data_IF_043228637008
#
_entry.id   IF_043228637008
#
_cell.length_a   1.000
_cell.length_b   1.000
_cell.length_c   1.000
_cell.angle_alpha   90.00
_cell.angle_beta   90.00
_cell.angle_gamma   90.00
#
_symmetry.space_group_name_H-M   'P 1'
#
loop_
_entity.id
_entity.type
_entity.pdbx_description
1 polymer ?
#
# COMPACT_ATOMS: atom_id res chain seq x y z
N UNK A 1 -4.95 -12.65 68.07
CA UNK A 1 -4.77 -13.18 66.60
C UNK A 1 -5.51 -13.62 65.25
N UNK A 2 -6.07 -14.41 65.33
CA UNK A 2 -6.73 -14.64 64.28
C UNK A 2 -7.42 -14.09 63.47
N UNK A 3 -8.21 -12.88 64.52
CA UNK A 3 -9.01 -11.66 64.06
C UNK A 3 -8.09 -10.55 63.08
N UNK A 4 -7.03 -10.58 63.34
CA UNK A 4 -6.01 -9.62 63.48
C UNK A 4 -5.64 -9.93 61.92
N UNK A 5 -4.93 -11.41 61.65
CA UNK A 5 -4.73 -11.80 60.27
C UNK A 5 -5.47 -11.86 59.08
N UNK A 6 -7.38 -12.15 59.52
CA UNK A 6 -7.99 -11.97 58.80
C UNK A 6 -8.11 -10.55 58.35
N UNK A 7 -8.48 -9.45 59.46
CA UNK A 7 -8.67 -8.19 58.77
C UNK A 7 -7.49 -7.40 57.53
N UNK A 8 -5.89 -8.06 58.41
CA UNK A 8 -4.95 -7.81 57.57
C UNK A 8 -5.22 -8.24 56.13
N UNK A 9 -5.39 -10.11 55.85
CA UNK A 9 -5.75 -10.09 54.40
C UNK A 9 -6.68 -9.72 54.00
N UNK A 10 -7.83 -9.09 54.31
CA UNK A 10 -8.85 -8.44 53.53
C UNK A 10 -8.45 -7.23 53.21
N UNK A 11 -7.83 -6.62 54.11
CA UNK A 11 -7.20 -5.26 53.69
C UNK A 11 -6.04 -5.33 52.11
N UNK A 12 -5.16 -6.31 52.05
CA UNK A 12 -4.28 -6.79 51.09
C UNK A 12 -5.25 -6.66 49.87
N UNK A 13 -6.42 -7.71 50.18
CA UNK A 13 -7.32 -8.32 49.42
C UNK A 13 -7.80 -6.84 48.55
N UNK A 14 -8.02 -6.02 49.14
CA UNK A 14 -8.87 -4.77 48.87
C UNK A 14 -7.59 -3.65 48.33
N UNK A 15 -6.63 -3.76 49.13
CA UNK A 15 -5.37 -2.91 48.27
C UNK A 15 -5.38 -3.62 46.54
N UNK A 16 -5.50 -5.15 46.46
CA UNK A 16 -5.05 -5.83 45.09
C UNK A 16 -6.02 -5.33 44.60
N UNK A 17 -7.39 -5.60 44.66
CA UNK A 17 -8.37 -4.83 44.05
C UNK A 17 -8.56 -3.56 43.54
N UNK A 18 -8.20 -2.81 44.64
CA UNK A 18 -8.33 -1.23 44.16
C UNK A 18 -7.23 -1.12 43.69
N UNK A 19 -5.84 -1.43 43.42
CA UNK A 19 -4.74 -1.39 42.76
C UNK A 19 -4.94 -1.92 41.40
N UNK A 20 -5.69 -2.73 41.06
CA UNK A 20 -6.17 -3.70 39.54
C UNK A 20 -7.31 -2.37 39.11
N UNK A 21 -8.27 -2.20 39.89
CA UNK A 21 -9.11 -1.24 39.35
C UNK A 21 -8.41 -0.20 38.89
N UNK A 22 -7.95 0.67 39.35
CA UNK A 22 -7.09 1.96 39.00
C UNK A 22 -6.11 1.98 38.35
N UNK A 23 -5.43 0.54 38.00
CA UNK A 23 -4.53 0.28 37.00
C UNK A 23 -5.80 0.29 35.50
N UNK A 24 -6.28 -0.56 35.82
CA UNK A 24 -7.10 -0.98 34.22
C UNK A 24 -8.16 0.45 33.86
N UNK A 25 -8.45 1.24 35.20
CA UNK A 25 -9.01 2.36 34.51
C UNK A 25 -8.09 3.33 33.80
N UNK A 26 -6.78 3.56 34.59
CA UNK A 26 -5.23 4.48 33.99
C UNK A 26 -5.04 3.60 32.48
N UNK A 27 -4.93 2.20 32.51
CA UNK A 27 -4.94 1.89 31.05
C UNK A 27 -6.13 2.59 30.43
N UNK A 28 -7.09 2.18 30.31
CA UNK A 28 -8.35 2.36 29.49
C UNK A 28 -8.46 4.14 29.14
N UNK A 29 -7.74 4.87 30.08
CA UNK A 29 -7.78 6.51 29.86
C UNK A 29 -6.58 6.20 29.08
N UNK A 30 -5.58 5.59 29.14
CA UNK A 30 -4.19 5.85 28.15
C UNK A 30 -4.46 5.19 26.46
N UNK A 31 -5.30 4.46 26.47
CA UNK A 31 -5.64 3.77 25.35
C UNK A 31 -6.46 4.92 24.22
N UNK A 32 -7.34 5.38 25.32
CA UNK A 32 -8.11 6.29 24.48
C UNK A 32 -7.44 7.80 24.40
N UNK A 33 -6.61 8.43 25.32
CA UNK A 33 -6.01 9.55 24.83
C UNK A 33 -4.89 8.99 23.90
N UNK A 34 -4.54 7.98 23.56
CA UNK A 34 -3.73 7.41 22.51
C UNK A 34 -4.33 7.44 21.44
N UNK A 35 -5.31 6.71 21.13
CA UNK A 35 -6.52 6.52 19.87
C UNK A 35 -6.84 8.63 19.17
N UNK A 36 -7.28 8.73 20.13
CA UNK A 36 -7.61 10.35 19.78
C UNK A 36 -6.49 10.83 19.19
N UNK A 37 -5.06 11.07 19.75
CA UNK A 37 -4.15 11.51 19.48
C UNK A 37 -3.30 10.90 18.02
N UNK A 38 -3.44 9.35 17.79
CA UNK A 38 -3.20 9.24 16.57
C UNK A 38 -3.93 9.73 15.45
N UNK A 39 -5.59 9.33 15.93
CA UNK A 39 -6.24 10.34 14.94
C UNK A 39 -6.23 11.55 14.72
N UNK A 40 -5.55 12.14 15.28
CA UNK A 40 -5.69 13.89 15.25
C UNK A 40 -3.87 13.52 14.20
N UNK A 41 -3.22 12.60 14.43
CA UNK A 41 -1.93 12.65 13.45
C UNK A 41 -2.39 12.47 12.49
N UNK A 42 -3.23 11.49 12.05
CA UNK A 42 -3.71 10.92 10.81
C UNK A 42 -4.69 11.78 9.88
N UNK A 43 -5.11 12.47 10.68
CA UNK A 43 -6.58 13.44 10.32
C UNK A 43 -4.96 14.59 9.54
N UNK A 44 -3.87 15.21 9.97
CA UNK A 44 -3.30 15.86 9.65
C UNK A 44 -2.19 15.74 8.48
N UNK A 45 -1.64 14.53 8.90
CA UNK A 45 -1.20 13.31 7.54
C UNK A 45 -2.83 13.94 6.42
N UNK A 46 -3.69 13.32 6.43
CA UNK A 46 -4.43 13.58 5.27
C UNK A 46 -4.89 14.50 4.60
N UNK A 47 -5.53 15.46 5.38
CA UNK A 47 -4.94 17.22 4.82
C UNK A 47 -3.51 17.40 4.01
N UNK A 48 -2.47 16.97 4.60
CA UNK A 48 -1.03 17.43 3.92
C UNK A 48 -0.68 16.53 2.70
N UNK A 49 -1.57 15.31 2.78
CA UNK A 49 -1.62 14.58 1.43
C UNK A 49 -2.20 15.08 0.34
N UNK A 50 -3.54 15.71 0.80
CA UNK A 50 -4.03 16.12 -0.22
C UNK A 50 -3.05 17.91 -0.94
N UNK A 51 -2.20 18.43 -0.78
CA UNK A 51 -1.30 18.73 -1.49
C UNK A 51 0.00 18.08 -2.21
N UNK A 52 0.22 16.96 -1.59
CA UNK A 52 1.12 16.35 -2.00
C UNK A 52 1.02 15.69 -3.56
N UNK A 53 -0.85 15.34 -3.56
CA UNK A 53 -0.98 14.56 -4.81
C UNK A 53 -1.25 15.73 -6.03
N UNK A 54 -1.73 16.63 -5.85
CA UNK A 54 -1.29 17.40 -6.80
C UNK A 54 -0.18 18.09 -7.08
N UNK A 55 0.93 17.56 -6.85
CA UNK A 55 2.38 18.03 -7.18
C UNK A 55 2.61 17.31 -8.46
N UNK A 56 2.74 17.42 -9.09
CA UNK A 56 3.21 16.81 -11.25
C UNK A 56 4.56 16.32 -11.48
N UNK A 57 5.23 17.67 -10.70
CA UNK A 57 6.99 17.49 -10.42
C UNK A 57 7.51 16.56 -9.67
N UNK A 58 7.79 14.93 -10.42
CA UNK A 58 8.31 13.85 -9.95
C UNK A 58 9.33 14.12 -8.79
N UNK A 59 10.29 14.79 -9.19
CA UNK A 59 11.53 15.02 -7.86
C UNK A 59 11.04 16.25 -7.05
N UNK A 60 10.29 17.08 -7.13
CA UNK A 60 9.85 18.17 -6.06
C UNK A 60 8.63 16.98 -5.46
N UNK A 61 8.21 16.38 -5.93
CA UNK A 61 6.89 15.22 -5.29
C UNK A 61 7.77 14.58 -4.48
N UNK A 62 8.88 14.15 -4.74
CA UNK A 62 9.66 12.80 -3.58
C UNK A 62 10.08 13.49 -2.83
N UNK A 63 10.68 14.44 -2.91
CA UNK A 63 11.35 15.53 -2.02
C UNK A 63 10.33 15.73 -0.65
N UNK A 64 9.05 16.36 -1.36
CA UNK A 64 7.92 16.64 -0.34
C UNK A 64 7.62 15.45 0.27
N UNK A 65 7.11 14.49 -0.30
CA UNK A 65 6.43 13.12 0.26
C UNK A 65 7.81 12.70 1.37
N UNK A 66 9.26 12.57 1.12
CA UNK A 66 10.11 13.01 2.32
C UNK A 66 10.20 13.32 3.08
N UNK A 67 9.98 14.48 3.16
CA UNK A 67 9.54 15.41 3.93
C UNK A 67 8.04 15.26 5.12
N UNK A 68 6.81 14.78 4.40
CA UNK A 68 5.80 15.05 4.90
C UNK A 68 6.00 13.57 5.70
N UNK A 69 6.86 12.16 5.15
CA UNK A 69 6.89 10.76 6.12
C UNK A 69 8.08 11.38 7.29
N UNK A 70 8.95 12.27 7.41
CA UNK A 70 9.51 12.24 8.50
C UNK A 70 9.17 12.83 9.25
N UNK A 71 8.62 14.03 8.98
CA UNK A 71 7.01 14.47 9.85
C UNK A 71 6.50 13.76 10.33
N UNK A 72 5.40 13.16 9.37
CA UNK A 72 4.82 11.99 10.05
C UNK A 72 5.33 10.74 11.38
N UNK A 73 6.32 9.96 10.87
CA UNK A 73 7.15 9.49 11.56
C UNK A 73 7.80 10.36 13.26
N UNK A 74 8.06 11.20 12.64
CA UNK A 74 9.09 12.04 14.22
C UNK A 74 7.38 12.38 15.06
N UNK A 75 6.63 12.51 14.47
CA UNK A 75 5.15 13.10 15.36
C UNK A 75 4.72 11.54 15.78
N UNK A 76 4.99 10.58 15.39
CA UNK A 76 4.52 9.24 15.92
C UNK A 76 5.09 8.75 17.19
N UNK A 77 7.05 8.85 16.76
CA UNK A 77 7.46 8.31 17.67
C UNK A 77 7.16 9.49 19.28
N UNK A 78 7.39 10.95 19.02
CA UNK A 78 6.76 11.27 20.41
C UNK A 78 5.30 10.79 20.70
N UNK A 79 4.64 10.43 20.05
CA UNK A 79 3.26 9.64 20.48
C UNK A 79 3.62 8.69 21.12
N UNK A 80 4.54 7.65 20.79
CA UNK A 80 5.20 6.15 21.06
C UNK A 80 6.00 6.48 22.34
N UNK A 81 6.86 7.44 22.65
CA UNK A 81 7.17 7.94 23.89
C UNK A 81 6.39 8.42 25.17
N UNK A 82 5.26 9.01 24.84
CA UNK A 82 4.05 9.42 25.77
C UNK A 82 3.26 8.36 25.85
N UNK A 83 3.53 6.95 24.71
CA UNK A 83 2.62 5.90 25.30
C UNK A 83 3.25 4.99 25.20
N UNK A 84 4.63 4.26 26.01
CA UNK A 84 5.16 3.54 25.50
C UNK A 84 4.88 1.99 25.01
N UNK A 85 4.23 1.45 26.26
CA UNK A 85 3.22 0.43 26.36
C UNK A 85 2.10 -0.06 25.34
N UNK A 86 1.93 0.97 24.62
CA UNK A 86 0.78 1.00 23.32
C UNK A 86 1.61 1.10 21.85
N UNK A 87 2.84 1.14 22.13
CA UNK A 87 3.81 1.21 21.07
C UNK A 87 3.90 -0.19 20.19
N UNK A 88 3.08 -1.05 19.75
CA UNK A 88 3.47 -2.53 19.67
C UNK A 88 3.24 -2.66 18.01
N UNK A 89 4.14 -2.64 16.89
CA UNK A 89 3.58 -2.86 15.75
C UNK A 89 3.19 -4.42 15.29
N UNK A 90 3.25 -5.26 16.56
CA UNK A 90 2.79 -6.90 16.05
C UNK A 90 1.48 -7.02 16.93
N UNK A 91 0.62 -5.86 17.57
CA UNK A 91 -0.70 -5.92 17.91
C UNK A 91 -1.62 -6.68 16.91
N UNK A 92 -1.73 -6.41 15.72
CA UNK A 92 -2.95 -7.27 14.74
C UNK A 92 -2.65 -8.40 14.59
N UNK A 93 -1.08 -8.34 14.54
CA UNK A 93 -0.75 -10.34 14.27
C UNK A 93 -0.66 -10.84 15.72
N UNK A 94 -0.55 -10.43 16.98
CA UNK A 94 -0.98 -11.26 18.21
C UNK A 94 -2.64 -11.68 18.19
N UNK A 95 -3.72 -10.13 17.96
CA UNK A 95 -4.79 -10.32 17.86
C UNK A 95 -5.68 -11.39 16.95
N UNK A 96 -4.80 -11.47 15.33
CA UNK A 96 -5.28 -12.74 14.58
C UNK A 96 -4.97 -13.88 15.23
N UNK A 97 -3.71 -14.41 15.68
CA UNK A 97 -2.75 -15.95 16.38
C UNK A 97 -4.17 -15.78 17.40
N UNK A 98 -4.45 -15.01 18.78
CA UNK A 98 -5.81 -15.07 19.16
C UNK A 98 -6.83 -15.68 18.77
N UNK A 99 -7.16 -14.79 17.78
CA UNK A 99 -8.52 -15.00 16.71
C UNK A 99 -8.53 -16.38 15.85
N UNK A 100 -7.79 -17.02 15.33
CA UNK A 100 -7.35 -18.48 15.03
C UNK A 100 -6.84 -20.01 16.52
N UNK A 101 -6.60 -19.57 17.40
CA UNK A 101 -6.62 -20.05 18.52
C UNK A 101 -7.84 -20.31 19.06
N UNK A 102 -9.01 -19.37 18.89
CA UNK A 102 -10.14 -19.33 19.48
C UNK A 102 -11.40 -19.45 18.25
N UNK A 103 -10.92 -19.94 17.27
CA UNK A 103 -12.12 -20.53 15.92
C UNK A 103 -12.37 -19.27 14.99
N UNK A 104 -11.93 -18.38 15.56
CA UNK A 104 -12.67 -17.31 15.10
C UNK A 104 -12.14 -16.86 13.21
N UNK A 105 -10.58 -17.34 12.92
CA UNK A 105 -10.06 -17.22 11.91
C UNK A 105 -10.28 -18.91 11.30
N UNK A 106 -10.50 -18.99 10.26
CA UNK A 106 -10.15 -20.43 10.19
C UNK A 106 -8.54 -20.87 9.25
N UNK A 107 -7.99 -21.82 9.83
CA UNK A 107 -6.22 -21.84 9.85
C UNK A 107 -5.77 -21.82 8.70
N UNK A 108 -6.93 -21.94 7.43
CA UNK A 108 -6.16 -22.21 6.06
C UNK A 108 -6.26 -20.60 5.81
N UNK A 109 -6.46 -19.31 6.55
CA UNK A 109 -6.34 -17.95 6.20
C UNK A 109 -5.34 -17.75 6.31
N UNK A 110 -4.38 -18.30 7.64
CA UNK A 110 -3.33 -18.01 8.03
C UNK A 110 -2.29 -17.40 7.51
N UNK A 111 -1.88 -18.55 6.20
CA UNK A 111 -0.85 -17.89 5.15
C UNK A 111 -0.91 -16.61 4.83
N UNK A 112 -2.10 -16.33 4.19
CA UNK A 112 -2.50 -14.97 3.41
C UNK A 112 -2.56 -13.81 4.31
N UNK A 113 -2.77 -14.10 5.60
CA UNK A 113 -2.85 -13.08 6.64
C UNK A 113 -1.28 -12.52 7.04
N UNK A 114 -0.77 -13.75 7.42
CA UNK A 114 0.66 -14.00 7.47
C UNK A 114 1.29 -12.99 6.71
N UNK A 115 1.03 -13.22 4.93
CA UNK A 115 1.59 -12.31 4.24
C UNK A 115 1.38 -11.24 3.70
N UNK A 116 0.40 -10.68 3.92
CA UNK A 116 -0.22 -9.13 3.85
C UNK A 116 0.74 -8.49 5.28
N UNK A 117 0.54 -9.27 6.48
CA UNK A 117 0.98 -8.34 7.56
C UNK A 117 2.55 -8.19 7.35
N UNK A 118 3.42 -9.36 6.93
CA UNK A 118 4.93 -9.38 6.69
C UNK A 118 4.60 -7.70 5.65
N UNK A 119 4.15 -7.77 4.65
CA UNK A 119 3.97 -6.82 3.33
C UNK A 119 3.77 -5.55 3.91
N UNK A 120 2.31 -5.49 4.99
CA UNK A 120 2.64 -3.87 5.41
C UNK A 120 3.84 -3.59 6.33
N UNK A 121 4.25 -4.55 6.80
CA UNK A 121 5.03 -4.17 8.12
C UNK A 121 6.36 -3.65 7.59
N UNK A 122 7.08 -4.72 6.40
CA UNK A 122 8.14 -4.15 5.25
C UNK A 122 7.63 -2.47 5.03
N UNK A 123 6.74 -2.24 4.30
CA UNK A 123 6.36 -1.14 3.90
C UNK A 123 6.37 0.09 4.73
N UNK A 124 5.88 -0.78 6.22
CA UNK A 124 5.97 1.06 7.06
C UNK A 124 7.23 0.84 7.69
N UNK A 125 7.79 0.04 7.73
CA UNK A 125 9.14 -0.13 8.35
C UNK A 125 10.29 1.23 7.34
N UNK A 126 10.10 0.75 6.38
CA UNK A 126 10.66 1.16 4.95
C UNK A 126 10.60 2.98 5.15
N UNK A 127 9.15 3.37 5.35
CA UNK A 127 8.53 4.41 5.49
C UNK A 127 9.27 5.27 6.95
N UNK A 128 9.28 4.06 7.48
CA UNK A 128 9.62 4.91 9.25
C UNK A 128 10.82 5.03 9.04
N UNK A 129 12.09 4.45 8.23
CA UNK A 129 13.57 4.44 8.43
C UNK A 129 13.90 5.31 7.37
N UNK A 130 12.88 6.08 6.74
CA UNK A 130 13.32 7.17 5.52
C UNK A 130 14.08 6.06 4.22
N UNK A 131 13.56 4.88 4.04
CA UNK A 131 14.21 4.10 2.91
C UNK A 131 13.52 4.07 1.30
N UNK A 132 12.08 4.76 2.02
CA UNK A 132 10.83 4.77 0.99
C UNK A 132 10.94 5.98 0.15
N UNK A 133 11.55 5.79 -0.63
CA UNK A 133 11.84 6.39 -2.15
C UNK A 133 11.02 5.75 -3.32
N UNK A 134 10.33 6.83 -3.93
CA UNK A 134 9.15 6.39 -5.14
C UNK A 134 10.32 6.22 -6.15
N UNK A 135 10.85 4.93 -7.22
CA UNK A 135 12.14 4.66 -8.41
C UNK A 135 10.70 5.73 -9.50
N UNK A 136 9.60 5.32 -9.37
CA UNK A 136 8.81 5.98 -10.48
C UNK A 136 7.23 5.85 -9.82
N UNK A 137 7.06 7.59 -10.24
CA UNK A 137 6.01 8.21 -9.54
C UNK A 137 5.07 8.76 -10.90
N UNK A 138 3.94 9.24 -11.07
CA UNK A 138 2.79 9.88 -11.43
C UNK A 138 1.79 10.13 -10.66
N UNK A 139 1.19 11.10 -11.32
CA UNK A 139 -0.68 11.68 -10.43
C UNK A 139 -1.38 11.28 -11.47
N UNK A 140 -2.38 11.42 -11.49
CA UNK A 140 -3.85 11.09 -12.07
C UNK A 140 -4.98 11.37 -11.30
N UNK A 141 -6.31 12.27 -11.97
CA UNK A 141 -7.81 12.29 -10.83
C UNK A 141 -7.07 12.38 -9.59
N UNK A 142 -6.18 12.83 -8.89
CA UNK A 142 -5.99 12.93 -7.71
C UNK A 142 -5.19 11.97 -7.22
N UNK A 143 -5.39 11.24 -7.36
CA UNK A 143 -4.21 9.88 -6.91
C UNK A 143 -2.78 9.63 -7.47
N UNK A 144 -2.17 9.22 -6.48
CA UNK A 144 -0.33 9.53 -6.61
C UNK A 144 -0.23 7.87 -6.67
N UNK A 145 0.59 7.55 -7.69
CA UNK A 145 1.01 5.96 -8.05
C UNK A 145 2.92 5.87 -7.81
N UNK A 146 2.83 5.12 -6.74
CA UNK A 146 4.25 5.01 -6.37
C UNK A 146 4.83 3.84 -6.51
N UNK A 147 5.75 3.59 -7.74
CA UNK A 147 6.15 2.22 -7.57
C UNK A 147 7.62 2.01 -6.62
N UNK A 148 8.05 1.89 -5.49
CA UNK A 148 8.96 2.17 -4.56
C UNK A 148 10.09 0.60 -4.73
N UNK A 149 9.75 -0.34 -5.20
CA UNK A 149 10.52 -1.60 -5.85
C UNK A 149 10.13 -2.25 -6.72
N UNK A 150 11.13 -2.12 -7.63
CA UNK A 150 11.01 -3.50 -8.46
C UNK A 150 12.54 -4.26 -8.95
N UNK A 151 12.19 -5.48 -8.80
CA UNK A 151 13.42 -6.43 -9.17
C UNK A 151 13.22 -7.57 -9.74
N UNK A 152 13.99 -8.07 -9.91
CA UNK A 152 13.52 -10.00 -10.87
C UNK A 152 13.33 -10.39 -9.49
N UNK A 153 12.32 -11.25 -9.43
CA UNK A 153 11.81 -12.94 -8.47
C UNK A 153 11.75 -13.64 -9.54
N UNK A 154 11.99 -14.97 -9.02
CA UNK A 154 11.82 -16.20 -9.31
C UNK A 154 9.88 -16.33 -8.53
N UNK A 155 9.47 -16.34 -9.47
CA UNK A 155 7.53 -16.16 -9.05
C UNK A 155 7.11 -17.62 -9.69
N UNK A 156 6.44 -19.01 -9.21
CA UNK A 156 6.11 -19.82 -9.66
C UNK A 156 7.16 -20.81 -11.16
N UNK A 157 8.33 -20.84 -10.82
CA UNK A 157 9.18 -21.34 -11.60
C UNK A 157 9.50 -20.47 -12.85
N UNK A 158 9.55 -19.59 -12.56
CA UNK A 158 9.26 -18.32 -13.65
C UNK A 158 10.52 -16.73 -13.66
N UNK A 159 11.14 -16.55 -14.00
CA UNK A 159 11.88 -14.95 -13.27
C UNK A 159 10.92 -13.75 -14.13
N UNK A 160 10.64 -12.87 -13.22
CA UNK A 160 9.10 -11.63 -13.44
C UNK A 160 10.01 -10.74 -12.70
N UNK A 161 9.49 -10.22 -13.14
CA UNK A 161 9.56 -8.49 -12.75
C UNK A 161 8.63 -8.31 -10.90
N UNK A 162 8.85 -8.44 -9.78
CA UNK A 162 8.01 -7.77 -8.88
C UNK A 162 8.01 -6.42 -8.95
N UNK A 163 7.04 -6.25 -8.51
CA UNK A 163 6.80 -4.60 -8.84
C UNK A 163 5.33 -4.36 -7.92
N UNK A 164 5.94 -3.52 -6.93
CA UNK A 164 5.61 -3.21 -5.36
C UNK A 164 4.95 -1.76 -5.74
N UNK A 165 3.99 -1.73 -5.26
CA UNK A 165 3.54 -0.05 -5.37
C UNK A 165 2.66 0.16 -3.93
N UNK A 166 2.67 2.04 -3.82
CA UNK A 166 1.62 2.30 -3.44
C UNK A 166 0.39 3.37 -3.88
N UNK A 167 -0.51 3.29 -3.77
CA UNK A 167 -1.24 4.20 -4.36
C UNK A 167 -1.77 5.11 -3.41
N UNK A 168 -1.80 6.01 -3.16
CA UNK A 168 -2.25 7.47 -2.50
C UNK A 168 -3.79 8.47 -2.91
N UNK A 169 -4.29 8.50 -2.01
CA UNK A 169 -5.98 9.46 -2.20
C UNK A 169 -6.68 8.06 -2.21
N UNK A 170 -6.48 7.22 -2.16
CA UNK A 170 -7.22 5.80 -2.75
C UNK A 170 -8.64 6.13 -2.13
N UNK A 171 -9.87 6.44 -2.54
CA UNK A 171 -11.45 6.68 -1.73
C UNK A 171 -11.37 5.10 -0.87
N UNK A 172 -12.18 5.13 0.24
CA UNK A 172 -12.45 4.46 1.16
C UNK A 172 -14.12 4.18 1.31
N UNK A 173 -14.84 3.28 1.43
CA UNK A 173 -15.93 3.18 2.04
C UNK A 173 -15.71 2.61 2.63
N UNK A 174 -16.84 2.36 3.99
CA UNK A 174 -17.39 1.70 4.85
C UNK A 174 -18.64 0.88 4.15
N UNK A 175 -18.48 -0.48 3.31
CA UNK A 175 -19.58 -1.37 3.54
C UNK A 175 -20.31 -1.71 4.72
N UNK A 176 -21.96 -2.10 4.89
CA UNK A 176 -21.67 -2.95 6.13
C UNK A 176 -23.12 -3.36 5.32
N UNK A 177 -22.80 -4.70 5.44
CA UNK A 177 -23.09 -6.23 4.85
C UNK A 177 -24.22 -6.41 6.12
N UNK A 178 -25.08 -6.81 6.13
CA UNK A 178 -26.50 -7.08 6.98
C UNK A 178 -26.62 -8.75 6.39
N UNK A 179 -26.23 -9.92 7.39
CA UNK A 179 -26.21 -11.00 6.89
C UNK A 179 -27.14 -11.42 7.87
N UNK A 180 -28.62 -11.77 7.77
CA UNK A 180 -29.52 -11.68 9.21
C UNK A 180 -29.50 -10.56 10.45
N UNK A 181 -29.82 -11.19 11.30
CA UNK A 181 -28.90 -10.36 12.58
C UNK A 181 -27.65 -9.66 12.98
N UNK A 182 -26.60 -10.46 11.69
CA UNK A 182 -24.98 -9.37 11.81
C UNK A 182 -25.40 -9.04 10.98
N UNK A 183 -24.44 -7.57 11.20
CA UNK A 183 -24.02 -6.19 10.54
C UNK A 183 -22.60 -6.84 10.90
N UNK A 184 -21.73 -6.97 9.20
CA UNK A 184 -20.44 -6.62 9.17
C UNK A 184 -19.85 -5.20 8.64
N UNK A 185 -19.04 -4.81 9.38
CA UNK A 185 -18.53 -3.42 8.47
C UNK A 185 -17.25 -3.87 7.97
N UNK A 186 -17.16 -3.46 6.05
CA UNK A 186 -15.92 -3.89 5.77
C UNK A 186 -15.31 -2.31 5.39
N UNK A 187 -14.17 -1.55 5.65
CA UNK A 187 -13.15 -1.23 4.60
C UNK A 187 -13.35 -1.56 2.78
N UNK A 188 -13.26 -0.95 1.79
CA UNK A 188 -13.57 -1.37 0.78
C UNK A 188 -12.91 -0.40 0.36
N UNK A 189 -12.26 -0.32 -1.02
CA UNK A 189 -11.79 0.60 -1.98
C UNK A 189 -12.20 0.38 -3.53
N UNK A 190 -13.00 1.57 -3.85
CA UNK A 190 -13.70 1.04 -4.82
C UNK A 190 -12.90 1.30 -5.88
N UNK A 191 -12.02 1.08 -6.47
CA UNK A 191 -11.23 1.02 -7.56
C UNK A 191 -10.83 -0.26 -7.78
N UNK A 192 -10.92 -0.26 -9.52
CA UNK A 192 -10.20 -1.54 -10.64
C UNK A 192 -9.17 -1.28 -11.34
N UNK A 193 -8.37 -1.72 -11.38
CA UNK A 193 -6.87 -1.82 -12.44
C UNK A 193 -7.33 -2.28 -13.51
N UNK A 194 -7.67 -1.32 -14.44
CA UNK A 194 -8.83 -2.02 -15.94
C UNK A 194 -7.38 -2.55 -16.95
N UNK A 195 -6.07 -1.85 -17.23
CA UNK A 195 -5.59 -2.24 -17.90
C UNK A 195 -4.04 -1.59 -17.39
N UNK A 196 -3.11 -2.75 -17.46
CA UNK A 196 -1.71 -2.56 -17.55
C UNK A 196 -0.80 -2.84 -18.84
N UNK A 197 -0.33 -1.07 -19.64
CA UNK A 197 0.58 -1.57 -20.77
C UNK A 197 1.73 -1.64 -21.08
N UNK A 198 2.83 -1.79 -21.55
CA UNK A 198 4.10 -1.41 -22.54
C UNK A 198 3.88 -2.00 -23.65
N UNK A 199 4.88 -0.57 -24.03
CA UNK A 199 5.38 -0.90 -25.31
C UNK A 199 6.46 -0.44 -25.34
N UNK A 200 7.54 -1.26 -26.45
CA UNK A 200 8.84 -1.72 -25.91
C UNK A 200 9.21 -0.78 -27.42
N UNK A 201 10.67 -0.11 -27.36
CA UNK A 201 10.88 0.72 -28.65
C UNK A 201 12.67 -0.11 -28.85
N UNK A 202 13.19 0.08 -29.76
CA UNK A 202 14.81 0.05 -29.50
C UNK A 202 15.25 1.07 -29.94
N UNK A 203 16.45 1.49 -29.79
CA UNK A 203 17.49 2.26 -30.21
C UNK A 203 17.31 3.24 -31.06
N UNK A 204 16.56 2.45 -32.33
CA UNK A 204 15.93 3.90 -33.33
C UNK A 204 14.63 4.21 -32.83
N UNK A 205 14.12 3.94 -31.88
CA UNK A 205 12.79 4.37 -32.14
C UNK A 205 11.61 3.36 -32.57
N UNK A 206 12.40 2.05 -33.11
CA UNK A 206 10.85 1.31 -33.79
C UNK A 206 10.13 0.80 -32.82
N UNK A 207 9.19 0.51 -32.94
CA UNK A 207 8.44 -0.66 -31.76
C UNK A 207 8.84 -2.17 -32.19
N UNK A 208 9.58 -2.89 -31.25
CA UNK A 208 9.73 -3.90 -30.85
C UNK A 208 8.65 -4.77 -30.37
N UNK A 209 7.71 -4.34 -29.65
CA UNK A 209 6.64 -4.93 -29.11
C UNK A 209 5.97 -4.65 -28.19
N UNK A 210 5.03 -5.55 -27.85
CA UNK A 210 4.01 -5.30 -27.26
C UNK A 210 3.79 -6.53 -25.74
N UNK A 211 3.43 -5.32 -24.19
CA UNK A 211 2.71 -6.86 -23.52
C UNK A 211 1.70 -5.70 -22.96
N UNK A 212 0.26 -6.41 -22.59
CA UNK A 212 -0.54 -5.85 -22.08
C UNK A 212 -1.52 -6.67 -21.30
N UNK A 213 -2.41 -6.25 -19.94
CA UNK A 213 -3.21 -7.49 -19.28
C UNK A 213 -4.48 -5.96 -19.15
N UNK A 214 -6.01 -7.24 -19.15
CA UNK A 214 -7.36 -6.24 -19.43
C UNK A 214 -8.05 -6.71 -17.98
N UNK A 215 -8.78 -6.15 -17.71
CA UNK A 215 -9.81 -6.36 -16.78
C UNK A 215 -9.10 -7.53 -15.54
N UNK A 216 -9.97 -8.66 -15.21
CA UNK A 216 -8.81 -9.54 -14.08
C UNK A 216 -7.45 -9.31 -14.21
N UNK A 217 -7.15 -9.68 -15.16
CA UNK A 217 -5.52 -9.99 -15.69
C UNK A 217 -4.50 -8.76 -15.19
N UNK A 218 -5.29 -7.36 -15.39
CA UNK A 218 -4.44 -6.22 -15.12
C UNK A 218 -4.42 -5.78 -13.35
N UNK A 219 -5.24 -6.42 -12.91
CA UNK A 219 -5.05 -6.67 -11.28
C UNK A 219 -4.16 -7.06 -10.70
N UNK A 220 -3.68 -6.24 -10.09
CA UNK A 220 -1.90 -6.75 -8.89
C UNK A 220 -2.59 -7.94 -8.54
N UNK A 221 -1.58 -8.44 -8.35
CA UNK A 221 -1.66 -9.96 -7.95
C UNK A 221 -1.48 -10.21 -6.34
N UNK A 222 -1.30 -9.18 -5.52
CA UNK A 222 -1.85 -8.77 -4.12
C UNK A 222 -2.38 -7.17 -4.12
N UNK A 223 -3.06 -6.96 -3.25
CA UNK A 223 -4.31 -5.87 -2.73
C UNK A 223 -4.56 -5.68 -1.58
N UNK A 224 -3.74 -4.75 -0.43
CA UNK A 224 -4.07 -4.25 0.31
C UNK A 224 -4.99 -3.12 0.45
N UNK A 225 -5.96 -3.00 0.17
CA UNK A 225 -7.47 -1.77 0.56
C UNK A 225 -6.88 -0.90 2.10
N UNK A 226 -6.71 -1.37 2.98
CA UNK A 226 -6.54 -0.56 4.63
C UNK A 226 -5.32 -1.62 5.33
N UNK A 227 -4.03 -0.93 4.97
CA UNK A 227 -3.21 -1.58 5.63
C UNK A 227 -2.97 -1.03 7.06
N UNK A 228 -3.73 0.04 7.88
CA UNK A 228 -4.11 0.44 9.10
C UNK A 228 -4.72 -0.55 10.09
N UNK A 229 -5.18 -1.73 8.90
CA UNK A 229 -6.14 -2.89 9.87
C UNK A 229 -5.16 -3.90 9.89
N UNK A 230 -3.83 -3.74 9.90
CA UNK A 230 -2.22 -4.51 10.03
C UNK A 230 -1.26 -3.82 10.96
N UNK A 231 -1.09 -2.90 10.65
CA UNK A 231 -0.32 -1.62 11.68
C UNK A 231 -1.37 -0.10 11.81
N UNK A 232 -1.92 -0.21 12.66
CA UNK A 232 -3.16 0.89 13.12
C UNK A 232 -2.35 2.11 13.05
N UNK A 233 -0.79 2.21 12.99
CA UNK A 233 0.14 3.77 12.58
C UNK A 233 0.36 3.94 11.44
N UNK A 234 0.02 3.17 10.72
CA UNK A 234 0.48 3.31 9.13
C UNK A 234 -0.20 4.39 8.57
N UNK A 235 0.06 5.16 7.65
CA UNK A 235 0.02 6.50 7.08
C UNK A 235 -1.26 6.55 6.51
N UNK A 236 -2.35 7.20 6.64
CA UNK A 236 -4.07 6.34 5.64
C UNK A 236 -3.58 7.51 4.89
N UNK A 237 -4.91 6.38 3.13
CA UNK A 237 -5.36 6.80 2.44
C UNK A 237 -4.21 6.24 1.35
N UNK A 238 -3.16 5.41 2.09
CA UNK A 238 -2.50 4.14 1.29
C UNK A 238 -3.29 3.38 0.56
N UNK A 239 -3.38 2.42 -0.48
CA UNK A 239 -3.25 1.58 -0.92
C UNK A 239 -2.00 0.84 -1.45
N UNK A 240 -1.64 -0.48 -0.79
CA UNK A 240 -0.50 -1.29 -1.59
C UNK A 240 -0.89 -2.16 -2.43
N UNK A 241 0.09 -2.52 -3.19
CA UNK A 241 0.06 -3.91 -3.96
C UNK A 241 1.03 -4.22 -4.84
N UNK A 242 0.79 -5.68 -5.16
CA UNK A 242 2.33 -6.15 -6.34
C UNK A 242 1.73 -6.67 -7.48
N UNK A 243 2.72 -6.17 -8.73
CA UNK A 243 2.39 -7.08 -9.85
C UNK A 243 3.67 -7.79 -9.70
N UNK A 244 3.59 -8.83 -10.77
CA UNK A 244 4.52 -9.99 -11.07
C UNK A 244 4.25 -9.76 -12.76
N UNK A 245 5.74 -8.93 -13.36
CA UNK A 245 5.08 -8.99 -14.75
C UNK A 245 6.42 -9.42 -15.78
N UNK A 246 6.63 -9.74 -16.63
CA UNK A 246 7.59 -10.21 -17.24
C UNK A 246 7.98 -9.97 -17.42
N UNK A 247 9.70 -10.36 -17.71
CA UNK A 247 10.81 -9.13 -18.11
C UNK A 247 10.61 -9.03 -19.49
N UNK A 248 11.24 -7.75 -19.73
CA UNK A 248 10.79 -6.42 -20.69
C UNK A 248 12.45 -7.64 -21.68
N UNK A 249 11.90 -6.89 -23.32
CA UNK A 249 12.49 -7.81 -24.27
C UNK A 249 14.13 -7.28 -23.73
N UNK A 250 14.97 -8.40 -24.63
CA UNK A 250 16.82 -7.75 -24.38
C UNK A 250 17.27 -6.47 -25.35
N UNK A 251 16.36 -6.59 -26.08
CA UNK A 251 16.21 -5.73 -27.47
C UNK A 251 15.66 -4.15 -27.41
N UNK A 252 15.23 -4.26 -26.32
CA UNK A 252 14.27 -3.11 -25.58
C UNK A 252 15.30 -1.91 -25.30
N UNK A 253 15.28 -0.77 -26.11
CA UNK A 253 16.17 0.38 -25.70
C UNK A 253 15.27 0.96 -24.25
N UNK A 254 14.20 1.27 -24.93
CA UNK A 254 12.90 2.44 -24.29
C UNK A 254 11.52 1.72 -23.81
N UNK A 255 10.67 2.35 -22.57
CA UNK A 255 9.56 1.32 -23.05
C UNK A 255 8.97 2.66 -22.15
N UNK A 256 7.57 2.49 -23.38
CA UNK A 256 6.09 3.77 -23.11
C UNK A 256 5.24 2.37 -21.74
N UNK A 257 5.18 3.44 -20.94
CA UNK A 257 4.16 2.41 -20.04
C UNK A 257 2.99 3.00 -19.53
N UNK A 258 1.75 2.17 -19.34
CA UNK A 258 0.47 3.44 -19.49
C UNK A 258 -0.45 1.89 -18.24
N UNK A 259 -0.71 2.97 -16.91
CA UNK A 259 -1.62 2.32 -16.51
C UNK A 259 -3.29 3.37 -16.41
N UNK A 260 -3.90 2.53 -16.13
CA UNK A 260 -5.30 2.90 -16.14
C UNK A 260 -6.34 1.91 -15.31
N UNK A 261 -6.59 2.84 -13.97
CA UNK A 261 -7.26 2.47 -13.05
C UNK A 261 -9.01 3.18 -12.94
N UNK A 262 -9.76 2.53 -12.97
CA UNK A 262 -10.93 3.35 -12.58
C UNK A 262 -11.93 3.38 -11.20
N UNK A 263 -12.69 4.44 -11.25
CA UNK A 263 -13.16 4.67 -10.01
C UNK A 263 -14.49 4.96 -9.82
N UNK A 264 -15.41 5.10 -8.79
CA UNK A 264 -16.54 5.38 -9.03
C UNK A 264 -16.56 6.41 -7.85
N UNK A 265 -17.17 7.34 -7.95
CA UNK A 265 -17.48 8.68 -6.68
C UNK A 265 -18.53 8.42 -5.73
N UNK A 266 -18.82 8.73 -4.52
CA UNK A 266 -19.95 9.35 -3.95
C UNK A 266 -21.27 9.48 -4.55
N UNK A 267 -21.14 10.76 -5.48
CA UNK A 267 -22.26 11.04 -6.57
C UNK A 267 -22.69 10.01 -7.26
N UNK A 268 -22.05 9.05 -7.91
CA UNK A 268 -21.87 8.23 -8.49
C UNK A 268 -21.57 8.37 -9.67
N UNK A 269 -20.98 9.09 -10.17
CA UNK A 269 -19.74 8.96 -11.18
C UNK A 269 -18.92 8.67 -11.31
N UNK A 270 -18.46 7.71 -12.56
CA UNK A 270 -17.33 6.94 -13.04
C UNK A 270 -16.15 7.54 -13.30
N UNK A 271 -14.82 7.32 -13.32
CA UNK A 271 -13.77 8.49 -13.54
C UNK A 271 -12.47 7.59 -13.48
N UNK A 272 -11.55 7.76 -14.26
CA UNK A 272 -10.30 6.67 -14.61
C UNK A 272 -9.42 8.15 -14.36
N UNK A 273 -8.53 7.30 -13.59
CA UNK A 273 -6.78 8.14 -13.60
C UNK A 273 -6.39 7.26 -14.59
N UNK A 274 -5.72 7.88 -15.34
CA UNK A 274 -4.41 6.98 -16.60
C UNK A 274 -3.16 7.76 -16.09
N UNK A 275 -2.04 6.87 -15.97
CA UNK A 275 -0.79 7.06 -15.84
C UNK A 275 0.21 6.52 -17.17
N UNK A 276 1.20 7.43 -17.06
CA UNK A 276 1.95 7.09 -18.38
C UNK A 276 3.47 7.65 -18.11
N UNK A 277 4.26 7.05 -18.57
CA UNK A 277 5.64 6.79 -18.54
C UNK A 277 6.34 6.64 -19.92
N UNK A 278 7.91 7.31 -19.72
CA UNK A 278 8.41 6.83 -20.73
C UNK A 278 10.10 6.89 -20.23
N UNK A 279 10.47 5.64 -20.59
CA UNK A 279 11.98 5.81 -20.19
C UNK A 279 12.95 4.85 -20.18
N UNK A 280 14.12 4.49 -20.60
CA UNK A 280 15.15 3.58 -20.63
C UNK A 280 15.17 2.76 -19.76
N UNK A 281 14.77 1.41 -20.71
CA UNK A 281 14.65 0.15 -20.23
C UNK A 281 16.19 -0.15 -19.31
N UNK A 282 16.24 -0.44 -17.52
CA UNK A 282 17.41 -0.98 -16.85
C UNK A 282 17.29 -2.36 -17.30
N UNK A 283 18.81 -2.64 -17.75
CA UNK A 283 19.44 -3.98 -18.31
C UNK A 283 18.97 -4.99 -17.08
N UNK A 284 18.42 -4.27 -15.68
CA UNK A 284 18.70 -5.42 -14.60
C UNK A 284 17.03 -5.91 -14.82
N UNK A 285 15.86 -5.23 -16.12
CA UNK A 285 14.49 -5.56 -16.17
C UNK A 285 14.61 -6.60 -17.65
N UNK A 286 15.79 -6.87 -17.98
CA UNK A 286 15.79 -7.34 -19.60
C UNK A 286 15.63 -8.78 -19.58
N UNK A 287 15.06 -9.86 -20.28
CA UNK A 287 15.22 -10.96 -20.15
C UNK A 287 16.54 -11.18 -21.07
N UNK A 288 16.85 -12.49 -20.79
CA UNK A 288 18.49 -13.42 -21.94
C UNK A 288 17.95 -14.12 -22.36
N UNK A 289 16.74 -14.03 -22.81
CA UNK A 289 16.22 -15.42 -23.68
C UNK A 289 14.80 -15.55 -24.13
N UNK A 290 14.21 -16.35 -24.58
CA UNK A 290 13.03 -15.86 -25.84
C UNK A 290 11.61 -14.86 -24.95
N UNK A 291 11.49 -13.71 -25.33
CA UNK A 291 10.54 -13.36 -24.86
C UNK A 291 9.41 -13.56 -25.21
N UNK A 292 8.17 -14.05 -24.33
CA UNK A 292 7.02 -14.61 -24.74
C UNK A 292 5.89 -13.18 -24.64
N UNK A 293 5.90 -12.07 -25.59
CA UNK A 293 5.42 -11.16 -25.77
C UNK A 293 4.70 -11.15 -26.82
N UNK A 294 4.23 -10.13 -27.48
CA UNK A 294 3.83 -10.48 -29.04
C UNK A 294 4.36 -9.35 -29.71
N UNK A 295 5.67 -9.94 -30.56
CA UNK A 295 5.91 -9.11 -31.56
C UNK A 295 5.12 -8.39 -32.74
N UNK A 296 5.26 -7.08 -32.97
CA UNK A 296 4.97 -6.91 -33.94
C UNK A 296 5.80 -6.05 -34.73
N UNK A 297 5.97 -6.91 -35.78
CA UNK A 297 7.14 -6.41 -37.27
C UNK A 297 5.97 -5.14 -37.52
N UNK A 298 6.65 -4.04 -37.30
CA UNK A 298 6.03 -2.27 -37.95
C UNK A 298 6.43 -2.43 -39.60
N UNK A 299 5.80 -2.23 -40.78
CA UNK A 299 6.32 -2.61 -41.90
C UNK A 299 6.66 -0.79 -41.98
N UNK A 300 7.79 -0.72 -42.86
CA UNK A 300 8.53 0.41 -42.84
C UNK A 300 8.33 1.52 -43.49
N UNK A 301 6.91 1.34 -44.04
CA UNK A 301 5.96 2.63 -44.71
C UNK A 301 5.41 3.17 -43.31
N UNK A 302 5.36 3.02 -42.31
CA UNK A 302 4.42 3.30 -41.16
C UNK A 302 5.85 4.04 -39.94
N UNK A 303 7.53 3.83 -40.63
CA UNK A 303 8.44 4.54 -39.92
C UNK A 303 8.43 5.96 -40.22
N UNK A 304 8.33 6.22 -41.33
CA UNK A 304 8.36 7.51 -41.74
C UNK A 304 7.07 8.53 -41.60
N UNK A 305 5.95 8.07 -40.48
CA UNK A 305 5.06 8.93 -40.56
C UNK A 305 5.30 9.89 -39.20
N UNK A 306 5.89 9.80 -38.31
CA UNK A 306 6.44 10.29 -37.55
C UNK A 306 6.93 12.11 -37.51
N UNK A 307 7.74 12.12 -38.49
CA UNK A 307 8.57 13.51 -39.36
C UNK A 307 7.86 14.40 -39.48
N UNK A 308 6.16 13.75 -40.41
CA UNK A 308 5.52 14.17 -40.35
C UNK A 308 4.19 14.85 -40.15
N UNK A 309 3.69 14.93 -38.56
CA UNK A 309 3.31 14.98 -37.81
C UNK A 309 3.95 16.36 -36.84
N UNK A 310 5.64 16.18 -36.99
CA UNK A 310 6.20 17.12 -35.91
C UNK A 310 6.35 18.52 -36.76
N UNK A 311 5.74 19.28 -38.09
CA UNK A 311 5.70 19.98 -38.84
C UNK A 311 4.43 20.88 -38.73
N UNK A 312 3.19 20.62 -37.64
CA UNK A 312 1.95 21.25 -38.09
C UNK A 312 1.56 22.10 -36.61
#
# INVERSE_FOLDING_TARGET
MKSLVKTLLLLLVLLAVGGAGLWYYNKTQAEQAREEALAKLQQQWTERLGQLRGISDPERYKDELRAQLKWYFGELQALNNRFPELADLDRAWKEIEENVRTGRIPANKVPEYEEFFKYVKDVYQRMERGEFTPLITATSENLHLDFYRIERVNEGGKQRLRMDFVLWGAPRRLIEKRQGAVTTKRVTVPLNFQRMFFQFLTEEGKVHGEMSATGPAAAPYMKIDYPERWIAEFPPQALLGTWYVDLFPEEAARVIWEISISGRTDAGNDYTANYHWEFDVPEAWKTSGDWGGTEQIVPEEYINRTDAQAAN
#
